data_IF_547850308661
#
_entry.id   IF_547850308661
#
_cell.length_a   1.000
_cell.length_b   1.000
_cell.length_c   1.000
_cell.angle_alpha   90.00
_cell.angle_beta   90.00
_cell.angle_gamma   90.00
#
_symmetry.space_group_name_H-M   'P 1'
#
loop_
_entity.id
_entity.type
_entity.pdbx_description
1 polymer ?
#
# COMPACT_ATOMS: atom_id res chain seq x y z
N UNK A 1 50.70 -27.32 25.46
CA UNK A 1 49.05 -26.67 24.84
C UNK A 1 48.94 -26.15 26.87
N UNK A 2 49.05 -24.79 26.57
CA UNK A 2 48.92 -24.12 28.00
C UNK A 2 47.32 -24.12 27.77
N UNK A 3 47.08 -23.96 29.67
CA UNK A 3 45.62 -23.35 30.21
C UNK A 3 44.90 -22.38 29.59
N UNK A 4 43.28 -22.05 29.28
CA UNK A 4 43.42 -20.90 28.98
C UNK A 4 42.96 -19.93 29.99
N UNK A 5 43.99 -18.60 30.02
CA UNK A 5 43.55 -17.65 30.74
C UNK A 5 42.27 -16.99 31.32
N UNK A 6 42.09 -16.93 32.56
CA UNK A 6 40.69 -16.24 32.61
C UNK A 6 40.83 -15.09 32.66
N UNK A 7 40.32 -14.48 32.07
CA UNK A 7 40.27 -12.73 32.69
C UNK A 7 39.01 -12.07 33.13
N UNK A 8 39.58 -11.72 34.37
CA UNK A 8 38.84 -11.65 35.64
C UNK A 8 38.13 -9.77 35.41
N UNK A 9 38.81 -9.15 34.78
CA UNK A 9 38.30 -7.72 34.54
C UNK A 9 38.05 -7.18 32.84
N UNK A 10 36.73 -6.37 32.90
CA UNK A 10 36.43 -6.17 31.71
C UNK A 10 37.31 -5.28 30.90
N UNK A 11 38.68 -4.95 31.63
CA UNK A 11 39.69 -3.89 30.94
C UNK A 11 40.31 -4.76 29.89
N UNK A 12 40.62 -6.19 31.08
CA UNK A 12 41.79 -7.30 30.66
C UNK A 12 41.02 -8.24 29.35
N UNK A 13 39.55 -8.51 29.52
CA UNK A 13 38.79 -9.06 28.43
C UNK A 13 38.84 -8.47 26.80
N UNK A 14 39.35 -7.11 27.14
CA UNK A 14 39.20 -6.18 25.80
C UNK A 14 40.58 -6.42 25.62
N UNK A 15 41.31 -5.67 26.40
CA UNK A 15 43.29 -5.91 25.56
C UNK A 15 43.22 -7.45 25.28
N UNK A 16 42.83 -8.15 26.00
CA UNK A 16 42.79 -9.80 25.07
C UNK A 16 42.04 -10.05 23.94
N UNK A 17 40.69 -9.51 23.66
CA UNK A 17 40.09 -9.38 22.70
C UNK A 17 41.02 -8.41 21.20
N UNK A 18 41.44 -7.24 21.50
CA UNK A 18 42.15 -6.74 20.78
C UNK A 18 43.85 -7.25 20.50
N UNK A 19 44.13 -8.24 21.13
CA UNK A 19 45.65 -8.83 20.57
C UNK A 19 45.11 -10.35 20.19
N UNK A 20 44.15 -10.68 20.43
CA UNK A 20 43.41 -11.81 20.05
C UNK A 20 43.17 -11.38 18.23
N UNK A 21 42.14 -10.40 18.15
CA UNK A 21 42.10 -10.26 16.98
C UNK A 21 43.18 -9.24 16.05
N UNK A 22 44.47 -8.84 16.61
CA UNK A 22 45.49 -8.61 15.77
C UNK A 22 46.52 -9.93 15.81
N UNK A 23 46.65 -11.12 16.36
CA UNK A 23 47.01 -11.85 16.09
C UNK A 23 46.31 -12.65 14.52
N UNK A 24 45.06 -13.28 14.84
CA UNK A 24 43.59 -13.50 13.72
C UNK A 24 44.41 -12.65 12.36
N UNK A 25 44.22 -11.64 12.30
CA UNK A 25 44.18 -11.11 11.37
C UNK A 25 45.46 -10.89 10.73
N UNK A 26 46.55 -10.89 11.61
CA UNK A 26 47.92 -11.43 10.91
C UNK A 26 48.27 -12.63 10.02
N UNK A 27 47.70 -13.64 10.42
CA UNK A 27 47.44 -14.78 10.02
C UNK A 27 46.42 -14.75 9.09
N UNK A 28 45.98 -14.52 8.88
CA UNK A 28 44.35 -14.13 8.47
C UNK A 28 44.80 -13.64 7.06
N UNK A 29 45.68 -12.48 6.75
CA UNK A 29 45.70 -11.45 6.07
C UNK A 29 45.75 -11.42 4.87
N UNK A 30 46.36 -12.61 4.19
CA UNK A 30 46.23 -12.95 2.90
C UNK A 30 45.22 -13.92 2.24
N UNK A 31 44.51 -14.26 3.13
CA UNK A 31 42.83 -14.79 2.87
C UNK A 31 41.71 -13.84 2.53
N UNK A 32 41.88 -12.88 4.27
CA UNK A 32 41.54 -11.70 3.82
C UNK A 32 41.53 -10.77 2.71
N UNK A 33 42.57 -10.89 2.33
CA UNK A 33 42.96 -9.97 1.18
C UNK A 33 42.47 -10.43 -0.34
N UNK A 34 42.60 -11.99 -0.31
CA UNK A 34 41.92 -12.69 -1.41
C UNK A 34 40.88 -12.67 -1.70
N UNK A 35 39.99 -12.77 -0.55
CA UNK A 35 37.98 -12.57 -0.35
C UNK A 35 38.02 -10.97 -0.67
N UNK A 36 38.76 -10.04 -0.19
CA UNK A 36 38.70 -8.14 -0.64
C UNK A 36 38.97 -8.70 -2.25
N UNK A 37 40.49 -9.18 -2.75
CA UNK A 37 40.39 -9.02 -4.23
C UNK A 37 39.22 -10.00 -4.60
N UNK A 38 38.71 -10.66 -4.61
CA UNK A 38 37.76 -11.19 -5.06
C UNK A 38 36.12 -10.92 -5.32
N UNK A 39 35.89 -9.99 -4.21
CA UNK A 39 34.76 -9.18 -4.20
C UNK A 39 34.91 -7.99 -4.97
N UNK A 40 36.46 -7.39 -5.37
CA UNK A 40 36.96 -6.35 -6.43
C UNK A 40 36.53 -6.75 -7.75
N UNK A 41 37.17 -7.57 -7.73
CA UNK A 41 37.22 -8.23 -9.10
C UNK A 41 35.52 -8.52 -9.83
N UNK A 42 34.64 -9.05 -9.26
CA UNK A 42 33.29 -8.95 -9.00
C UNK A 42 32.25 -8.03 -9.25
N UNK A 43 32.77 -6.51 -8.53
CA UNK A 43 32.07 -5.25 -8.78
C UNK A 43 33.01 -5.32 -9.91
N UNK A 44 33.94 -5.13 -10.63
CA UNK A 44 34.77 -4.71 -11.61
C UNK A 44 34.31 -5.22 -13.04
N UNK A 45 33.88 -6.54 -12.81
CA UNK A 45 33.45 -7.68 -13.87
C UNK A 45 31.68 -7.29 -14.10
N UNK A 46 31.12 -7.27 -13.07
CA UNK A 46 30.24 -6.37 -13.46
C UNK A 46 30.72 -4.86 -14.40
N UNK A 47 30.02 -5.21 -15.66
CA UNK A 47 29.59 -3.89 -16.64
C UNK A 47 28.91 -3.17 -15.60
N UNK A 48 29.12 -1.57 -15.78
CA UNK A 48 27.92 -0.93 -15.37
C UNK A 48 27.16 -1.24 -16.00
N UNK A 49 26.46 -2.26 -15.49
CA UNK A 49 24.79 -1.98 -16.17
C UNK A 49 24.13 -0.95 -15.89
N UNK A 50 24.01 -0.13 -17.33
CA UNK A 50 23.48 0.64 -17.49
C UNK A 50 22.69 1.43 -15.87
N UNK A 51 22.99 2.03 -15.41
CA UNK A 51 22.09 3.01 -14.23
C UNK A 51 20.56 3.15 -15.10
N UNK A 52 20.14 1.56 -15.04
CA UNK A 52 18.89 2.10 -14.94
C UNK A 52 19.22 2.32 -13.39
N UNK A 53 18.94 3.74 -14.22
CA UNK A 53 17.54 4.76 -14.09
C UNK A 53 17.22 3.84 -12.90
N UNK A 54 17.17 3.26 -11.58
CA UNK A 54 16.42 3.49 -10.71
C UNK A 54 15.46 4.69 -11.17
N UNK A 55 14.68 4.73 -11.88
CA UNK A 55 13.24 5.13 -11.85
C UNK A 55 12.98 4.63 -10.57
N UNK A 56 13.58 5.72 -9.63
CA UNK A 56 12.25 6.53 -8.72
C UNK A 56 11.28 7.28 -9.83
N UNK A 57 10.69 6.20 -10.55
CA UNK A 57 9.61 6.71 -11.29
C UNK A 57 8.75 7.22 -9.73
N UNK A 58 8.83 8.42 -10.25
CA UNK A 58 7.18 9.60 -10.70
C UNK A 58 6.22 7.97 -9.56
N UNK A 59 6.04 7.21 -8.74
CA UNK A 59 5.22 6.97 -7.91
C UNK A 59 5.06 7.35 -6.52
N UNK A 60 5.58 8.83 -6.25
CA UNK A 60 5.28 9.35 -4.84
C UNK A 60 3.72 10.03 -5.27
N UNK A 61 3.61 9.50 -6.52
CA UNK A 61 2.05 10.47 -6.73
C UNK A 61 0.72 9.56 -6.69
N UNK A 62 0.88 8.21 -7.02
CA UNK A 62 -0.25 7.60 -7.14
C UNK A 62 -1.03 7.97 -6.21
N UNK A 63 -1.06 8.15 -4.71
CA UNK A 63 -1.82 8.21 -3.55
C UNK A 63 -2.49 9.75 -3.99
N UNK A 64 -2.19 10.90 -4.53
CA UNK A 64 -2.89 12.14 -4.70
C UNK A 64 -3.80 11.65 -5.80
N UNK A 65 -3.21 10.78 -7.26
CA UNK A 65 -3.86 10.84 -8.14
C UNK A 65 -5.12 10.20 -8.04
N UNK A 66 -5.10 9.05 -7.01
CA UNK A 66 -6.34 8.21 -6.11
C UNK A 66 -7.27 9.47 -5.77
N UNK A 67 -6.72 10.27 -4.37
CA UNK A 67 -7.82 10.88 -3.85
C UNK A 67 -7.76 11.76 -5.29
N UNK A 68 -7.71 12.49 -5.99
CA UNK A 68 -8.32 12.90 -6.50
C UNK A 68 -9.31 12.70 -7.31
N UNK A 69 -9.06 11.15 -8.07
CA UNK A 69 -10.09 10.08 -8.41
C UNK A 69 -11.22 9.86 -7.43
N UNK A 70 -10.46 9.23 -6.52
CA UNK A 70 -12.34 8.88 -5.21
C UNK A 70 -12.69 10.72 -5.36
N UNK A 71 -11.87 11.62 -4.91
CA UNK A 71 -12.92 13.07 -4.85
C UNK A 71 -13.57 13.71 -5.93
N UNK A 72 -13.09 13.20 -6.97
CA UNK A 72 -14.05 13.74 -8.31
C UNK A 72 -15.19 12.56 -8.45
N UNK A 73 -15.24 11.53 -8.27
CA UNK A 73 -16.46 10.43 -8.54
C UNK A 73 -17.21 10.75 -7.12
N UNK A 74 -17.09 10.26 -5.94
CA UNK A 74 -17.47 10.29 -5.10
C UNK A 74 -17.61 11.91 -4.32
N UNK A 75 -16.98 13.22 -4.37
CA UNK A 75 -17.15 14.16 -3.89
C UNK A 75 -16.52 14.38 -2.37
N UNK A 76 -17.04 15.10 -1.52
CA UNK A 76 -16.12 15.04 -0.48
C UNK A 76 -17.29 14.25 0.65
N UNK A 77 -18.43 14.20 -0.05
CA UNK A 77 -19.25 13.01 1.15
C UNK A 77 -19.96 12.14 0.44
N UNK A 78 -20.06 10.76 1.01
CA UNK A 78 -20.69 10.09 0.92
C UNK A 78 -22.01 9.86 0.56
N UNK A 79 -22.96 10.79 1.82
CA UNK A 79 -24.27 10.76 1.64
C UNK A 79 -24.18 11.93 0.42
N UNK A 80 -23.92 13.21 0.14
CA UNK A 80 -23.89 13.85 -0.54
C UNK A 80 -23.92 13.09 -2.16
N UNK A 81 -22.80 12.18 -2.19
CA UNK A 81 -23.11 10.98 -3.54
C UNK A 81 -24.09 10.08 -3.56
N UNK A 82 -24.98 9.62 -2.45
CA UNK A 82 -25.86 8.37 -2.24
C UNK A 82 -26.87 9.48 -2.99
N UNK A 83 -27.26 10.96 -2.07
CA UNK A 83 -28.55 11.65 -2.57
C UNK A 83 -28.36 12.30 -3.89
N UNK A 84 -27.52 12.64 -4.67
CA UNK A 84 -27.33 12.96 -5.87
C UNK A 84 -27.75 11.67 -7.07
N UNK A 85 -27.19 10.74 -6.71
CA UNK A 85 -27.70 9.09 -7.63
C UNK A 85 -29.31 8.77 -7.19
N UNK A 86 -29.72 9.22 -5.89
CA UNK A 86 -31.29 8.95 -5.76
C UNK A 86 -31.98 9.99 -6.72
N UNK A 87 -31.49 11.41 -6.54
CA UNK A 87 -32.12 11.96 -7.66
C UNK A 87 -32.04 11.73 -9.15
N UNK A 88 -31.08 11.93 -9.12
CA UNK A 88 -30.62 11.26 -10.73
C UNK A 88 -31.42 10.43 -11.34
N UNK A 89 -31.47 8.88 -10.41
CA UNK A 89 -32.51 7.91 -10.57
C UNK A 89 -33.85 8.17 -10.55
N UNK A 90 -34.33 9.16 -9.40
CA UNK A 90 -35.81 9.82 -9.85
C UNK A 90 -36.07 10.29 -10.86
N UNK A 91 -35.46 11.13 -11.37
CA UNK A 91 -35.29 12.04 -12.66
C UNK A 91 -35.38 11.47 -13.69
N UNK A 92 -34.58 9.99 -13.77
CA UNK A 92 -34.71 9.44 -15.44
C UNK A 92 -35.17 7.98 -15.30
N UNK A 93 -35.61 7.87 -14.25
CA UNK A 93 -36.08 6.11 -14.39
C UNK A 93 -35.00 5.02 -14.66
N UNK A 94 -33.41 5.59 -15.04
CA UNK A 94 -32.41 5.01 -16.04
C UNK A 94 -31.54 4.00 -15.06
N UNK A 95 -31.43 3.29 -14.88
CA UNK A 95 -30.34 2.39 -14.36
C UNK A 95 -29.09 2.72 -14.45
N UNK A 96 -29.48 2.56 -15.95
CA UNK A 96 -27.47 3.10 -16.88
C UNK A 96 -26.51 3.97 -16.40
N UNK A 97 -27.06 5.32 -15.41
CA UNK A 97 -26.23 6.24 -14.09
C UNK A 97 -25.74 5.16 -13.44
N UNK A 98 -26.33 4.21 -12.56
CA UNK A 98 -26.04 3.52 -11.64
C UNK A 98 -24.80 2.11 -11.83
N UNK A 99 -25.26 1.57 -13.33
CA UNK A 99 -24.42 0.93 -13.96
C UNK A 99 -23.16 1.45 -14.15
N UNK A 100 -23.03 2.18 -14.67
CA UNK A 100 -21.73 3.55 -14.77
C UNK A 100 -21.35 3.82 -13.88
N UNK A 101 -21.82 3.71 -12.95
CA UNK A 101 -21.06 4.39 -11.40
C UNK A 101 -20.30 2.83 -10.88
N UNK A 102 -21.50 1.78 -11.00
CA UNK A 102 -20.54 0.76 -10.63
C UNK A 102 -19.49 0.28 -11.21
N UNK A 103 -19.73 0.08 -12.60
CA UNK A 103 -18.51 0.07 -13.52
C UNK A 103 -17.49 0.60 -12.90
N UNK A 104 -17.27 1.94 -12.68
CA UNK A 104 -16.04 2.90 -12.60
C UNK A 104 -15.89 2.50 -11.08
N UNK A 105 -16.47 2.43 -9.94
CA UNK A 105 -16.16 1.70 -8.72
C UNK A 105 -15.09 0.63 -8.47
N UNK A 106 -15.92 0.20 -9.37
CA UNK A 106 -14.97 -1.60 -9.57
C UNK A 106 -13.78 -1.32 -9.82
N UNK A 107 -13.88 -0.31 -10.86
CA UNK A 107 -12.20 0.05 -11.94
C UNK A 107 -11.34 0.37 -10.61
N UNK A 108 -12.26 1.72 -10.38
CA UNK A 108 -11.36 1.93 -9.29
C UNK A 108 -10.84 1.05 -7.91
N UNK A 109 -11.30 0.28 -7.46
CA UNK A 109 -11.19 -0.59 -6.14
C UNK A 109 -10.44 -1.69 -6.91
N UNK A 110 -10.29 -2.05 -8.21
CA UNK A 110 -8.91 -2.78 -8.79
C UNK A 110 -7.90 -2.23 -8.50
N UNK A 111 -8.02 -0.90 -9.29
CA UNK A 111 -6.78 -0.37 -9.42
C UNK A 111 -6.15 -0.16 -7.52
N UNK A 112 -6.87 0.47 -6.79
CA UNK A 112 -6.47 0.34 -5.19
C UNK A 112 -5.54 -0.81 -4.94
N UNK A 113 -6.50 -1.92 -4.48
CA UNK A 113 -5.85 -3.12 -4.55
C UNK A 113 -4.53 -3.21 -5.31
N UNK A 114 -4.59 -3.05 -6.53
CA UNK A 114 -3.05 -3.33 -7.43
C UNK A 114 -2.24 -2.31 -6.95
N UNK A 115 -2.28 -1.39 -6.49
CA UNK A 115 -1.25 -0.48 -5.64
C UNK A 115 -1.24 -0.36 -4.79
N UNK A 116 -1.96 -1.59 -3.69
CA UNK A 116 -1.88 -1.65 -2.23
C UNK A 116 -0.46 -2.70 -2.80
N UNK A 117 -0.96 -3.78 -3.47
CA UNK A 117 -0.02 -5.03 -3.39
C UNK A 117 1.29 -4.36 -4.05
N UNK A 118 1.34 -3.83 -5.28
CA UNK A 118 2.72 -3.17 -4.81
C UNK A 118 3.55 -2.68 -3.97
N UNK A 119 2.56 -1.68 -3.06
CA UNK A 119 3.34 -1.19 -2.42
C UNK A 119 3.75 -2.33 -0.80
N UNK A 120 3.17 -3.47 -0.59
CA UNK A 120 3.38 -3.79 0.02
C UNK A 120 4.50 -5.49 -0.07
N UNK A 121 4.76 -5.38 -1.63
CA UNK A 121 6.21 -5.89 -2.42
C UNK A 121 7.15 -5.22 -2.52
N UNK A 122 6.89 -3.62 -2.49
CA UNK A 122 8.13 -2.91 -2.49
C UNK A 122 8.27 -2.39 -0.92
N UNK A 123 7.88 -2.69 -0.02
CA UNK A 123 7.99 -2.55 1.55
C UNK A 123 7.99 -1.38 2.11
N UNK A 124 7.14 -0.70 1.20
CA UNK A 124 6.87 1.18 1.54
C UNK A 124 5.39 0.98 2.50
N UNK A 125 5.62 0.70 3.87
CA UNK A 125 4.21 0.60 4.45
C UNK A 125 3.54 1.88 4.56
N UNK A 126 4.54 3.23 4.60
CA UNK A 126 4.04 4.44 4.57
C UNK A 126 2.29 4.90 4.59
N UNK A 127 2.22 4.11 2.66
CA UNK A 127 0.89 4.71 1.93
C UNK A 127 0.11 3.38 2.41
N UNK A 128 0.23 2.31 2.78
CA UNK A 128 -0.70 1.23 3.17
C UNK A 128 -1.94 1.96 3.74
N UNK A 129 -2.32 3.14 4.73
CA UNK A 129 -3.12 3.58 5.44
C UNK A 129 -4.08 4.34 4.42
N UNK A 130 -3.50 5.22 4.24
CA UNK A 130 -4.18 6.13 2.70
C UNK A 130 -4.81 5.12 1.65
N UNK A 131 -3.86 3.80 1.34
CA UNK A 131 -4.53 3.37 0.36
C UNK A 131 -5.76 2.77 1.01
N UNK A 132 -6.14 2.15 2.28
CA UNK A 132 -6.96 1.43 2.46
C UNK A 132 -7.62 2.24 3.24
N UNK A 133 -8.01 3.57 3.48
CA UNK A 133 -9.06 4.74 3.76
C UNK A 133 -9.82 4.86 2.29
N UNK A 134 -8.92 5.25 1.28
CA UNK A 134 -9.97 5.32 0.06
C UNK A 134 -10.52 3.85 -0.47
N UNK A 135 -9.81 3.03 -0.46
CA UNK A 135 -10.60 1.14 -0.84
C UNK A 135 -11.46 1.34 0.16
N UNK A 136 -11.68 1.15 1.41
CA UNK A 136 -12.75 1.21 1.89
C UNK A 136 -14.24 2.42 1.95
N UNK A 137 -13.55 3.55 1.65
CA UNK A 137 -14.72 4.75 0.89
C UNK A 137 -15.43 4.04 -0.26
N UNK A 138 -14.40 3.59 -1.32
CA UNK A 138 -14.81 3.44 -2.40
C UNK A 138 -15.95 1.77 -2.30
N UNK A 139 -15.49 0.98 -1.20
CA UNK A 139 -16.48 -0.33 -0.62
C UNK A 139 -17.72 0.10 -0.32
N UNK A 140 -17.53 1.30 0.34
CA UNK A 140 -19.01 1.81 1.30
C UNK A 140 -20.18 2.16 -0.17
N UNK A 141 -19.70 3.20 -0.89
CA UNK A 141 -20.27 3.81 -1.54
C UNK A 141 -20.87 2.44 -2.89
N UNK A 142 -20.22 1.56 -3.49
CA UNK A 142 -20.23 0.52 -4.18
C UNK A 142 -21.34 -0.35 -3.52
N UNK A 143 -21.36 -0.76 -2.12
CA UNK A 143 -22.40 -1.68 -0.99
C UNK A 143 -23.45 -0.39 -0.68
N UNK A 144 -23.52 0.94 -0.21
CA UNK A 144 -25.14 1.82 -0.82
C UNK A 144 -25.23 1.57 -2.15
N UNK A 145 -24.47 1.34 -3.77
CA UNK A 145 -25.07 1.49 -4.61
C UNK A 145 -26.06 -0.16 -5.20
N UNK A 146 -25.24 -1.37 -4.44
CA UNK A 146 -25.87 -2.60 -4.58
C UNK A 146 -27.63 -2.45 -3.82
N UNK A 147 -27.54 -1.82 -2.15
CA UNK A 147 -28.27 -1.94 -1.42
C UNK A 147 -29.74 -1.24 -2.16
N UNK A 148 -29.19 0.33 -3.00
CA UNK A 148 -30.53 0.50 -3.75
C UNK A 148 -30.49 0.11 -5.03
N UNK A 149 -29.81 -0.70 -5.78
CA UNK A 149 -30.22 -1.61 -6.78
C UNK A 149 -31.09 -2.95 -6.21
N UNK A 150 -30.82 -3.55 -5.43
CA UNK A 150 -31.26 -4.43 -4.48
C UNK A 150 -33.03 -3.94 -4.59
N UNK A 151 -33.29 -2.94 -3.89
CA UNK A 151 -34.52 -2.51 -3.51
C UNK A 151 -35.22 -2.20 -4.38
N UNK A 152 -34.36 -1.36 -5.49
CA UNK A 152 -35.28 -1.08 -6.97
C UNK A 152 -35.67 -2.20 -7.66
N UNK A 153 -35.00 -3.35 -7.75
CA UNK A 153 -35.39 -4.68 -8.09
C UNK A 153 -36.55 -5.29 -7.58
N UNK A 154 -36.51 -4.76 -6.60
CA UNK A 154 -37.71 -5.34 -5.42
C UNK A 154 -39.09 -4.78 -6.20
N UNK A 155 -39.24 -3.43 -6.93
CA UNK A 155 -39.69 -2.73 -6.78
C UNK A 155 -40.31 -1.26 -6.03
N UNK A 156 -39.37 -1.30 -5.02
CA UNK A 156 -40.04 -0.36 -3.87
C UNK A 156 -39.33 1.19 -4.78
N UNK A 157 -39.79 1.59 -3.87
CA UNK A 157 -39.40 3.61 -4.46
C UNK A 157 -37.92 3.69 -3.18
N UNK A 158 -36.52 3.32 -4.09
CA UNK A 158 -35.71 4.15 -3.72
C UNK A 158 -35.39 5.11 -2.72
N UNK A 159 -36.34 5.93 -3.19
CA UNK A 159 -35.95 7.25 -2.82
C UNK A 159 -37.15 7.54 -1.27
N UNK A 160 -37.83 7.18 -1.26
CA UNK A 160 -39.03 6.69 -0.67
C UNK A 160 -38.04 6.23 0.97
N UNK A 161 -37.53 4.94 0.66
CA UNK A 161 -36.38 4.28 1.65
C UNK A 161 -35.30 5.25 2.16
N UNK A 162 -34.24 5.81 0.98
CA UNK A 162 -33.76 6.51 1.26
C UNK A 162 -34.02 7.88 2.42
N UNK A 163 -35.11 8.57 2.34
CA UNK A 163 -35.71 9.82 2.91
C UNK A 163 -36.33 9.45 4.15
N UNK A 164 -36.49 7.95 4.65
CA UNK A 164 -36.88 7.23 6.40
C UNK A 164 -35.98 6.54 6.65
N UNK A 165 -34.89 6.73 6.31
CA UNK A 165 -33.39 5.82 6.70
C UNK A 165 -33.23 4.74 6.61
N UNK A 166 -34.03 4.21 5.92
CA UNK A 166 -34.59 2.77 5.91
C UNK A 166 -33.14 1.75 4.75
N UNK A 167 -32.82 2.54 4.17
CA UNK A 167 -31.66 1.57 3.66
C UNK A 167 -30.37 1.44 4.23
N UNK A 168 -29.90 -0.39 4.23
CA UNK A 168 -29.20 -0.90 4.99
C UNK A 168 -27.45 -0.01 4.99
N UNK A 169 -27.43 0.41 4.10
CA UNK A 169 -26.30 1.73 3.83
C UNK A 169 -25.86 2.78 5.24
N UNK A 170 -27.60 3.21 5.70
CA UNK A 170 -27.50 4.14 6.09
C UNK A 170 -28.04 3.84 7.80
N UNK A 171 -27.54 2.52 8.23
CA UNK A 171 -27.24 1.88 8.97
C UNK A 171 -25.84 1.89 9.95
N UNK A 172 -24.89 1.96 8.96
CA UNK A 172 -23.89 2.01 9.02
C UNK A 172 -22.80 3.56 9.33
N UNK A 173 -22.27 3.73 10.26
CA UNK A 173 -21.26 4.47 10.85
C UNK A 173 -20.25 5.49 9.97
N UNK A 174 -19.72 6.56 9.39
CA UNK A 174 -18.84 6.80 8.52
C UNK A 174 -17.60 6.44 9.46
#
# INVERSE_FOLDING_TARGET
>A
MGWPKIHHTPEERELAAREYRAKYYKRHSTEINKKARIKRMHRASRTPKKAASVQHSRRYDTSAEFEVAVSNLIGPSLHSFTERLCQEYLATSNYASLNECTTTLGRLEKNLLDARMEHFQCGYHRNSYFLQAELDRVRTVSRAIEDMLCHAMEGNNVADLHSCGLLRYQSVPD
#
